data_IF_573630220758
#
_entry.id   IF_573630220758
#
_cell.length_a   1.000
_cell.length_b   1.000
_cell.length_c   1.000
_cell.angle_alpha   90.00
_cell.angle_beta   90.00
_cell.angle_gamma   90.00
#
_symmetry.space_group_name_H-M   'P 1'
#
loop_
_entity.id
_entity.type
_entity.pdbx_description
1 polymer ?
#
# COMPACT_ATOMS: atom_id res chain seq x y z
N UNK A 1 22.70 -12.77 -6.62
CA UNK A 1 23.10 -11.44 -6.20
C UNK A 1 22.10 -11.28 -6.31
N UNK A 2 21.76 -9.78 -6.08
CA UNK A 2 20.77 -8.76 -6.94
C UNK A 2 21.48 -7.41 -7.07
N UNK A 3 22.13 -6.70 -7.82
CA UNK A 3 22.64 -5.55 -7.69
C UNK A 3 21.60 -4.34 -8.22
N UNK A 4 21.57 -3.58 -7.92
CA UNK A 4 20.61 -2.03 -7.59
C UNK A 4 21.53 -1.27 -8.67
N UNK A 5 20.79 -0.61 -9.33
CA UNK A 5 21.45 0.53 -10.57
C UNK A 5 20.45 1.27 -11.23
N UNK A 6 20.66 2.70 -11.77
CA UNK A 6 19.72 3.73 -12.72
C UNK A 6 20.00 3.47 -14.18
N UNK A 7 19.41 3.53 -14.82
CA UNK A 7 19.78 4.02 -16.20
C UNK A 7 20.22 5.64 -16.14
N UNK A 8 21.19 5.66 -16.68
CA UNK A 8 21.62 7.05 -16.94
C UNK A 8 22.38 6.98 -18.77
N UNK A 9 21.35 7.94 -19.46
CA UNK A 9 22.07 8.14 -21.17
C UNK A 9 21.60 6.66 -21.54
N UNK A 10 20.61 5.43 -21.41
CA UNK A 10 20.53 4.57 -21.64
C UNK A 10 21.54 3.25 -21.00
N UNK A 11 22.16 3.54 -20.37
CA UNK A 11 23.80 2.59 -19.80
C UNK A 11 23.22 2.40 -18.44
N UNK A 12 22.91 1.17 -17.80
CA UNK A 12 22.68 0.81 -16.44
C UNK A 12 24.01 1.39 -15.51
N UNK A 13 23.94 2.34 -14.59
CA UNK A 13 24.78 2.40 -13.96
C UNK A 13 24.42 1.75 -12.77
N UNK A 14 25.24 0.66 -11.66
CA UNK A 14 25.10 0.33 -10.78
C UNK A 14 25.66 1.69 -9.61
N UNK A 15 23.98 1.62 -8.18
CA UNK A 15 24.14 2.05 -7.40
C UNK A 15 25.70 1.89 -6.28
N UNK A 16 25.99 0.76 -5.97
CA UNK A 16 26.84 0.38 -5.04
C UNK A 16 27.96 -0.08 -6.18
N UNK A 17 29.01 0.04 -5.49
CA UNK A 17 30.24 -1.30 -6.18
C UNK A 17 30.16 -2.48 -6.53
N UNK A 18 30.31 -3.08 -6.94
CA UNK A 18 30.27 -4.70 -7.13
C UNK A 18 31.19 -5.06 -8.12
N UNK A 19 31.66 -5.98 -7.57
CA UNK A 19 33.03 -7.14 -8.48
C UNK A 19 32.51 -7.70 -9.15
N UNK A 20 32.14 -7.24 -10.30
CA UNK A 20 32.06 -8.20 -11.25
C UNK A 20 33.24 -8.69 -12.36
N UNK A 21 33.32 -9.78 -12.53
CA UNK A 21 34.62 -9.89 -13.79
C UNK A 21 33.93 -9.63 -14.87
N UNK A 22 35.20 -9.47 -15.81
CA UNK A 22 35.15 -9.41 -17.00
C UNK A 22 34.80 -10.82 -17.82
N UNK A 23 33.47 -10.87 -18.42
CA UNK A 23 32.72 -11.57 -19.07
C UNK A 23 31.41 -13.10 -18.45
N UNK A 24 31.41 -11.78 -16.95
CA UNK A 24 30.34 -12.74 -16.40
C UNK A 24 28.86 -12.16 -17.23
N UNK A 25 28.29 -13.11 -16.93
CA UNK A 25 26.90 -13.25 -17.83
C UNK A 25 26.10 -12.16 -16.96
N UNK A 26 25.14 -11.17 -17.06
CA UNK A 26 24.18 -10.71 -16.74
C UNK A 26 22.40 -10.59 -17.11
N UNK A 27 21.88 -11.10 -16.25
CA UNK A 27 20.49 -10.25 -16.70
C UNK A 27 19.84 -9.09 -15.88
N UNK A 28 19.60 -7.84 -17.34
CA UNK A 28 18.95 -6.92 -16.14
C UNK A 28 17.41 -7.51 -16.44
N UNK A 29 16.90 -6.78 -15.08
CA UNK A 29 15.45 -7.01 -15.28
C UNK A 29 14.96 -5.51 -14.37
N UNK A 30 14.17 -4.69 -15.28
CA UNK A 30 13.50 -3.55 -14.89
C UNK A 30 12.94 -3.73 -13.42
N UNK A 31 13.13 -3.19 -12.20
CA UNK A 31 12.82 -3.42 -11.35
C UNK A 31 11.38 -2.18 -11.61
N UNK A 32 10.07 -3.12 -10.91
CA UNK A 32 9.36 -1.81 -11.17
C UNK A 32 9.78 -0.42 -10.56
N UNK A 33 9.74 0.25 -10.76
CA UNK A 33 9.77 1.80 -10.66
C UNK A 33 9.81 1.75 -9.16
N UNK A 34 10.69 1.45 -8.36
CA UNK A 34 9.59 2.16 -6.11
C UNK A 34 8.66 2.90 -6.81
N UNK A 35 7.33 2.65 -7.14
CA UNK A 35 6.30 3.25 -6.44
C UNK A 35 7.08 4.20 -5.99
N UNK A 36 6.90 5.50 -6.28
CA UNK A 36 7.43 6.41 -5.94
C UNK A 36 7.17 7.09 -4.40
N UNK A 37 8.21 7.15 -3.88
CA UNK A 37 8.01 6.76 -1.90
C UNK A 37 6.54 7.14 -1.37
N UNK A 38 6.01 5.93 -0.33
CA UNK A 38 4.85 6.44 -0.31
C UNK A 38 4.56 7.29 0.49
N UNK A 39 5.29 8.15 0.74
CA UNK A 39 5.11 9.87 1.15
C UNK A 39 3.73 10.32 0.38
N UNK A 40 3.56 9.76 -1.03
CA UNK A 40 2.46 10.28 -1.81
C UNK A 40 1.17 9.66 -2.25
N UNK A 41 1.21 8.34 -1.34
CA UNK A 41 0.11 7.71 -1.17
C UNK A 41 -1.20 8.51 0.23
N UNK A 42 -2.18 8.55 -0.13
CA UNK A 42 -3.27 9.31 0.96
C UNK A 42 -2.98 8.29 1.89
N UNK A 43 -3.19 9.13 2.94
CA UNK A 43 -2.51 7.90 4.79
C UNK A 43 -4.23 7.04 4.76
N UNK A 44 -4.75 6.67 5.24
CA UNK A 44 -6.03 6.08 5.92
C UNK A 44 -6.79 7.09 6.65
N UNK A 45 -6.61 7.59 6.97
CA UNK A 45 -7.01 8.91 7.48
C UNK A 45 -7.58 10.21 6.35
N UNK A 46 -6.85 9.98 4.83
CA UNK A 46 -6.57 10.97 4.02
C UNK A 46 -8.13 10.44 3.31
N UNK A 47 -8.60 9.11 2.88
CA UNK A 47 -9.51 8.38 2.43
C UNK A 47 -10.24 8.27 3.27
N UNK A 48 -10.42 8.41 4.70
CA UNK A 48 -11.48 7.96 5.46
C UNK A 48 -12.56 9.54 5.95
N UNK A 49 -11.16 10.15 5.94
CA UNK A 49 -11.66 12.00 6.51
C UNK A 49 -13.06 12.50 6.10
N UNK A 50 -13.99 11.93 5.08
CA UNK A 50 -15.33 12.63 4.84
C UNK A 50 -16.09 11.95 5.28
N UNK A 51 -16.05 10.94 6.01
CA UNK A 51 -17.10 9.83 6.67
C UNK A 51 -16.30 9.24 7.88
N UNK A 52 -15.22 9.95 8.60
CA UNK A 52 -14.97 9.81 10.10
C UNK A 52 -15.93 10.71 11.08
N UNK A 53 -16.97 9.78 12.04
CA UNK A 53 -17.82 10.47 12.81
C UNK A 53 -18.98 11.06 11.85
N UNK A 54 -19.70 10.82 10.95
CA UNK A 54 -20.34 11.43 10.27
C UNK A 54 -22.07 10.59 10.62
N UNK A 55 -22.19 9.85 11.44
CA UNK A 55 -23.27 8.88 12.29
C UNK A 55 -23.38 9.65 13.71
N UNK A 56 -24.47 10.17 13.50
CA UNK A 56 -25.11 10.82 14.98
C UNK A 56 -26.11 9.96 15.67
N UNK A 57 -25.90 10.15 16.62
CA UNK A 57 -27.04 9.41 17.13
C UNK A 57 -27.23 8.23 17.03
N UNK A 58 -26.24 7.73 16.89
CA UNK A 58 -26.45 5.82 16.45
C UNK A 58 -25.96 5.21 17.68
N UNK A 59 -27.05 4.00 17.95
CA UNK A 59 -27.31 3.00 19.13
C UNK A 59 -25.43 2.56 19.23
N UNK A 60 -24.67 2.06 20.37
CA UNK A 60 -23.63 1.91 20.28
C UNK A 60 -23.27 0.05 20.03
N UNK A 61 -24.02 -0.41 19.72
CA UNK A 61 -23.90 -1.73 19.16
C UNK A 61 -24.79 -1.97 17.63
N UNK A 62 -24.82 -0.69 17.27
CA UNK A 62 -25.12 -0.72 15.65
C UNK A 62 -24.13 -1.74 15.01
N UNK A 63 -23.19 -1.16 15.27
CA UNK A 63 -22.02 -2.18 14.42
C UNK A 63 -22.23 -3.72 14.04
N UNK A 64 -22.14 -4.48 15.40
CA UNK A 64 -22.69 -5.56 15.60
C UNK A 64 -24.45 -6.12 15.36
N UNK A 65 -25.08 -5.58 15.03
CA UNK A 65 -26.60 -5.35 15.26
C UNK A 65 -27.06 -4.19 14.22
N UNK A 66 -26.47 -4.11 13.22
CA UNK A 66 -27.16 -3.29 12.28
C UNK A 66 -28.28 -3.78 11.14
N UNK A 67 -28.20 -5.47 11.34
CA UNK A 67 -29.61 -6.22 10.60
C UNK A 67 -30.81 -5.34 11.40
N UNK A 68 -30.52 -5.56 12.94
CA UNK A 68 -31.77 -5.09 13.89
C UNK A 68 -32.17 -3.56 13.77
N UNK A 69 -31.33 -3.02 13.60
CA UNK A 69 -31.64 -1.47 13.43
C UNK A 69 -32.46 -0.89 12.32
N UNK A 70 -31.55 -1.84 11.30
CA UNK A 70 -31.90 -1.51 9.51
C UNK A 70 -33.20 -2.41 9.18
N UNK A 71 -33.29 -3.34 9.68
CA UNK A 71 -33.97 -4.30 8.76
C UNK A 71 -35.27 -4.85 9.77
N UNK A 72 -35.22 -4.78 11.53
CA UNK A 72 -35.94 -5.92 12.17
C UNK A 72 -35.62 -7.11 13.24
N UNK A 73 -34.31 -7.35 12.52
CA UNK A 73 -34.09 -8.75 13.26
C UNK A 73 -33.38 -9.01 14.68
N UNK A 74 -33.94 -9.93 15.05
CA UNK A 74 -33.38 -10.09 16.35
C UNK A 74 -32.00 -9.83 16.61
N UNK A 75 -31.77 -8.93 17.62
CA UNK A 75 -30.04 -9.22 18.29
C UNK A 75 -29.16 -9.87 18.42
N UNK A 76 -28.03 -9.83 18.06
CA UNK A 76 -27.26 -10.88 18.29
C UNK A 76 -26.88 -10.73 19.71
N UNK A 77 -26.77 -12.10 20.39
CA UNK A 77 -26.48 -11.58 21.95
C UNK A 77 -25.13 -12.55 21.67
N UNK A 78 -24.04 -11.88 22.68
CA UNK A 78 -22.85 -12.04 23.14
C UNK A 78 -22.65 -12.89 23.79
#
# INVERSE_FOLDING_TARGET
>A
MTLKGHVEKGVVVLDEPADLREGDEVRVQLSRRAEAPEEDAPTLYDQLKDVIGIAEGLPPDLAENHDHYLHGHPKKTA
#
